data_IF_768691564404
#
_entry.id   IF_768691564404
#
_cell.length_a   1.000
_cell.length_b   1.000
_cell.length_c   1.000
_cell.angle_alpha   90.00
_cell.angle_beta   90.00
_cell.angle_gamma   90.00
#
_symmetry.space_group_name_H-M   'P 1'
#
loop_
_entity.id
_entity.type
_entity.pdbx_description
1 polymer ?
#
# COMPACT_ATOMS: atom_id res chain seq x y z
N UNK A 1 -9.19 -10.25 19.30
CA UNK A 1 -8.59 -9.67 18.01
C UNK A 1 -9.59 -9.46 16.88
N UNK A 2 -10.60 -9.77 16.98
CA UNK A 2 -11.20 -9.25 15.54
C UNK A 2 -11.96 -8.15 15.40
N UNK A 3 -12.23 -7.36 16.61
CA UNK A 3 -12.78 -6.10 16.58
C UNK A 3 -12.42 -4.94 16.13
N UNK A 4 -10.70 -4.77 15.80
CA UNK A 4 -10.05 -3.71 15.51
C UNK A 4 -10.06 -3.92 14.12
N UNK A 5 -10.05 -5.24 13.02
CA UNK A 5 -9.95 -5.27 11.92
C UNK A 5 -11.41 -4.94 10.95
N UNK A 6 -12.20 -4.94 11.65
CA UNK A 6 -13.69 -4.94 10.74
C UNK A 6 -13.85 -3.25 11.29
N UNK A 7 -13.41 -2.35 12.09
CA UNK A 7 -13.34 -0.84 12.31
C UNK A 7 -12.93 -0.57 11.56
N UNK A 8 -11.39 -0.90 10.97
CA UNK A 8 -10.29 -0.63 10.41
C UNK A 8 -10.95 -0.75 8.74
N UNK A 9 -11.44 -2.18 8.62
CA UNK A 9 -12.09 -1.85 6.99
C UNK A 9 -13.25 -1.31 6.57
N UNK A 10 -14.03 -1.15 7.50
CA UNK A 10 -15.05 -0.14 7.60
C UNK A 10 -14.14 1.90 7.30
N UNK A 11 -13.84 2.17 8.39
CA UNK A 11 -12.67 3.01 8.16
C UNK A 11 -12.14 3.44 6.80
N UNK A 12 -11.13 2.35 6.33
CA UNK A 12 -11.10 2.59 5.05
C UNK A 12 -11.98 2.48 3.66
N UNK A 13 -12.89 1.38 3.66
CA UNK A 13 -13.81 1.75 3.01
C UNK A 13 -14.58 3.07 3.10
N UNK A 14 -15.09 3.62 3.72
CA UNK A 14 -15.48 5.00 3.98
C UNK A 14 -14.28 6.05 3.85
N UNK A 15 -13.41 6.04 4.00
CA UNK A 15 -12.18 6.86 3.84
C UNK A 15 -11.89 6.60 1.98
N UNK A 16 -12.17 5.59 1.39
CA UNK A 16 -12.17 5.25 0.23
C UNK A 16 -13.44 5.92 -0.70
N UNK A 17 -14.32 5.94 0.07
CA UNK A 17 -15.56 6.70 -0.52
C UNK A 17 -15.46 7.93 -0.70
N UNK A 18 -14.65 9.08 0.43
CA UNK A 18 -14.83 10.29 0.52
C UNK A 18 -13.18 10.53 -0.38
N UNK A 19 -12.72 9.76 -0.90
CA UNK A 19 -10.92 10.29 -1.67
C UNK A 19 -11.19 9.81 -2.85
N UNK A 20 -12.72 9.69 -3.49
CA UNK A 20 -13.51 9.46 -4.87
C UNK A 20 -13.60 11.40 -5.21
N UNK A 21 -13.61 11.91 -4.14
CA UNK A 21 -14.11 13.50 -4.51
C UNK A 21 -13.31 14.54 -3.91
N UNK A 22 -11.94 14.27 -3.80
CA UNK A 22 -11.04 15.30 -3.91
C UNK A 22 -9.26 14.89 -3.89
N UNK A 23 -9.21 15.93 -5.26
CA UNK A 23 -7.69 15.44 -5.49
C UNK A 23 -6.99 16.83 -4.73
N UNK A 24 -6.59 16.76 -3.78
CA UNK A 24 -5.82 17.88 -3.69
C UNK A 24 -4.26 17.36 -3.55
N UNK A 25 -3.31 18.23 -4.92
CA UNK A 25 -1.96 18.07 -5.18
C UNK A 25 -1.08 18.95 -4.05
N UNK A 26 -0.02 18.88 -2.94
CA UNK A 26 1.17 19.57 -3.11
C UNK A 26 2.66 19.57 -3.44
N UNK A 27 3.12 20.63 -3.51
CA UNK A 27 4.44 20.69 -4.29
C UNK A 27 5.21 20.69 -2.67
N UNK A 28 6.69 20.02 -3.34
CA UNK A 28 7.76 19.52 -2.14
C UNK A 28 8.40 21.03 -1.55
N UNK A 29 9.39 20.56 -0.75
CA UNK A 29 10.52 20.94 0.19
C UNK A 29 11.80 20.36 0.08
N UNK A 30 12.66 20.59 -0.01
CA UNK A 30 14.08 19.61 0.02
C UNK A 30 14.15 19.94 1.52
N UNK A 31 14.22 19.26 2.32
CA UNK A 31 14.83 19.00 3.84
C UNK A 31 14.82 17.79 4.01
N UNK A 32 15.56 16.85 5.57
CA UNK A 32 16.01 15.41 5.91
C UNK A 32 14.99 15.01 5.44
N UNK A 33 15.34 14.07 4.79
CA UNK A 33 14.06 13.11 4.28
C UNK A 33 13.65 11.78 5.35
N UNK A 34 12.56 12.47 6.20
CA UNK A 34 12.35 11.84 7.07
C UNK A 34 11.76 10.36 6.81
N UNK A 35 11.20 9.30 7.30
CA UNK A 35 11.01 7.61 7.12
C UNK A 35 9.01 8.13 6.63
N UNK A 36 8.79 9.19 7.27
CA UNK A 36 7.27 9.76 7.28
C UNK A 36 7.30 10.40 5.84
N UNK A 37 8.12 11.46 5.49
CA UNK A 37 8.19 11.93 3.94
C UNK A 37 8.36 10.40 2.72
N UNK A 38 9.32 9.59 2.84
CA UNK A 38 9.30 8.68 2.23
C UNK A 38 7.62 7.95 2.02
N UNK A 39 7.39 8.17 3.03
CA UNK A 39 5.78 7.26 3.07
C UNK A 39 4.68 8.30 1.98
N UNK A 40 4.60 9.43 2.23
CA UNK A 40 4.10 10.46 1.66
C UNK A 40 4.24 10.27 -0.19
N UNK A 41 5.43 10.41 -0.08
CA UNK A 41 6.18 9.74 -1.50
C UNK A 41 5.62 8.51 -2.33
N UNK A 42 6.08 7.56 -1.95
CA UNK A 42 5.41 6.43 -2.55
C UNK A 42 3.93 6.16 -2.30
N UNK A 43 2.71 7.09 -2.34
CA UNK A 43 1.60 6.71 -2.01
C UNK A 43 1.02 7.00 -4.23
N UNK A 44 0.27 6.20 -4.24
CA UNK A 44 -0.73 6.11 -5.91
C UNK A 44 0.61 5.66 -6.73
N UNK A 45 2.09 4.59 -6.18
CA UNK A 45 2.76 4.56 -7.14
C UNK A 45 2.86 2.72 -6.79
N UNK A 46 3.42 1.94 -7.30
CA UNK A 46 3.10 0.36 -7.18
C UNK A 46 4.29 0.20 -6.13
N UNK A 47 3.91 -0.87 -5.44
CA UNK A 47 4.97 -0.74 -4.39
C UNK A 47 4.81 -2.47 -3.61
N UNK A 48 6.02 -3.01 -3.20
CA UNK A 48 5.84 -4.59 -2.85
C UNK A 48 6.07 -4.13 -1.14
N UNK A 49 5.01 -5.03 -0.86
CA UNK A 49 4.80 -5.14 0.72
C UNK A 49 5.05 -6.39 0.67
N UNK A 50 6.38 -6.78 1.68
CA UNK A 50 6.67 -8.03 2.08
C UNK A 50 6.00 -8.49 3.66
N UNK A 51 5.07 -9.29 3.80
CA UNK A 51 4.90 -9.88 5.32
C UNK A 51 6.08 -10.90 5.70
N UNK A 52 6.21 -10.72 7.53
CA UNK A 52 6.55 -11.70 7.92
C UNK A 52 6.75 -13.67 7.59
N UNK A 53 5.58 -13.63 6.74
CA UNK A 53 5.69 -15.17 6.86
C UNK A 53 6.02 -15.52 5.54
N UNK A 54 6.84 -14.42 4.83
CA UNK A 54 7.67 -14.38 3.66
C UNK A 54 6.83 -14.19 2.37
N UNK A 55 5.77 -14.11 2.45
CA UNK A 55 4.64 -13.55 1.15
C UNK A 55 4.20 -12.34 1.05
N UNK A 56 4.71 -12.08 -0.64
CA UNK A 56 4.95 -10.94 -1.48
C UNK A 56 3.43 -9.95 -1.85
N UNK A 57 3.02 -8.86 -1.60
CA UNK A 57 1.31 -8.50 -1.76
C UNK A 57 2.63 -7.10 -2.81
N UNK A 58 2.02 -7.55 -4.27
CA UNK A 58 2.14 -6.22 -5.27
C UNK A 58 0.99 -5.26 -5.53
N UNK A 59 1.28 -3.94 -5.47
CA UNK A 59 0.04 -3.43 -6.12
C UNK A 59 0.23 -2.00 -5.81
N UNK A 60 -0.86 -1.28 -6.18
CA UNK A 60 -0.64 0.28 -6.30
C UNK A 60 -1.43 0.81 -4.83
N UNK A 61 0.03 1.40 -4.11
CA UNK A 61 -0.34 2.12 -2.79
C UNK A 61 -1.25 3.01 -2.18
N UNK A 62 -2.57 2.64 -1.94
CA UNK A 62 -3.86 4.11 -1.98
C UNK A 62 -3.36 4.86 -0.56
N UNK A 63 -2.75 4.33 0.72
CA UNK A 63 -2.71 5.03 1.68
C UNK A 63 -1.97 3.80 2.67
N UNK A 64 -1.35 4.86 3.79
CA UNK A 64 -0.21 4.36 4.88
C UNK A 64 -0.21 4.96 6.06
N UNK A 65 -0.59 4.63 7.27
CA UNK A 65 -0.22 5.11 8.47
C UNK A 65 0.86 4.93 9.07
N UNK A 66 1.49 6.23 10.43
CA UNK A 66 1.84 6.00 11.15
C UNK A 66 2.57 4.51 12.17
N UNK A 67 1.77 3.45 11.51
CA UNK A 67 1.48 2.26 12.21
C UNK A 67 1.38 1.14 11.25
N UNK A 68 2.08 1.32 9.96
CA UNK A 68 2.18 0.77 8.69
C UNK A 68 1.30 -0.14 8.33
N UNK A 69 0.35 0.39 8.58
CA UNK A 69 -1.47 -0.36 8.38
C UNK A 69 -1.35 0.32 7.15
N UNK A 70 -1.39 -0.57 6.07
CA UNK A 70 -1.48 -0.18 4.25
C UNK A 70 -2.64 -0.49 3.42
N UNK A 71 -3.47 0.29 2.71
CA UNK A 71 -4.22 0.12 1.53
C UNK A 71 -3.30 -0.08 0.62
N UNK A 72 -3.74 -1.20 -0.48
CA UNK A 72 -3.61 -1.37 -1.58
C UNK A 72 -4.94 -1.73 -2.50
N UNK A 73 -4.54 -1.11 -3.63
CA UNK A 73 -5.64 -1.11 -5.17
C UNK A 73 -4.45 -2.26 -5.84
N UNK A 74 -5.47 -3.20 -6.76
CA UNK A 74 -4.92 -3.86 -7.96
C UNK A 74 -4.02 -4.81 -6.64
N UNK A 75 -3.94 -5.38 -6.01
CA UNK A 75 -3.29 -6.33 -5.20
C UNK A 75 -2.93 -7.84 -5.45
N UNK A 76 -1.92 -8.11 -5.77
CA UNK A 76 -1.73 -9.58 -6.08
C UNK A 76 -0.70 -9.86 -4.95
N UNK A 77 -1.14 -11.18 -4.89
CA UNK A 77 -0.73 -11.68 -3.86
C UNK A 77 0.50 -13.12 -4.46
N UNK A 78 1.67 -13.03 -3.91
CA UNK A 78 2.98 -14.10 -4.15
C UNK A 78 3.18 -14.87 -3.38
N UNK A 79 3.41 -16.20 -2.96
CA UNK A 79 4.03 -17.05 -2.31
C UNK A 79 5.24 -18.06 -3.22
N UNK A 80 6.58 -17.63 -2.56
CA UNK A 80 7.58 -18.10 -3.11
C UNK A 80 8.16 -17.82 -4.82
N UNK A 81 7.30 -16.69 -5.17
CA UNK A 81 7.48 -15.91 -6.20
C UNK A 81 6.59 -16.33 -7.39
N UNK A 82 5.35 -17.17 -6.72
CA UNK A 82 4.62 -17.30 -7.91
C UNK A 82 3.13 -17.03 -7.37
N UNK A 83 2.77 -16.38 -8.52
CA UNK A 83 1.34 -15.45 -8.25
C UNK A 83 0.30 -16.38 -7.70
N UNK A 84 -0.41 -16.40 -6.60
CA UNK A 84 -1.43 -17.24 -6.12
C UNK A 84 -2.78 -16.92 -5.78
N UNK A 85 -2.51 -15.59 -5.69
CA UNK A 85 -4.03 -14.41 -5.90
C UNK A 85 -3.96 -13.13 -6.35
N UNK A 86 -5.30 -12.83 -6.72
CA UNK A 86 -5.36 -11.22 -6.95
C UNK A 86 -6.91 -11.05 -6.29
N UNK A 87 -6.68 -9.98 -5.55
CA UNK A 87 -7.72 -9.56 -4.30
C UNK A 87 -7.96 -7.94 -5.20
N UNK A 88 -7.68 -7.33 -5.91
CA UNK A 88 -7.82 -5.95 -5.89
C UNK A 88 -7.73 -4.78 -4.85
N UNK A 89 -9.01 -4.65 -3.96
CA UNK A 89 -8.60 -3.81 -3.13
C UNK A 89 -8.30 -4.69 -1.77
N UNK A 90 -7.08 -4.06 -1.15
CA UNK A 90 -6.06 -4.90 -0.17
C UNK A 90 -6.10 -3.92 1.28
N UNK A 91 -6.46 -4.23 2.45
CA UNK A 91 -6.33 -4.23 3.31
C UNK A 91 -4.86 -4.78 4.22
N UNK A 92 -3.39 -4.34 4.48
CA UNK A 92 -2.56 -5.22 5.15
C UNK A 92 -2.42 -4.46 6.54
N UNK A 93 -2.34 -5.03 7.52
CA UNK A 93 -2.18 -4.81 9.23
C UNK A 93 -0.78 -4.76 8.99
N UNK A 94 -0.23 -3.49 9.83
CA UNK A 94 1.04 -3.05 10.19
C UNK A 94 2.17 -3.68 10.61
N UNK A 95 1.34 -4.77 11.40
CA UNK A 95 2.34 -5.43 12.46
C UNK A 95 2.82 -6.58 11.98
N UNK A 96 1.96 -7.25 10.70
CA UNK A 96 3.06 -8.52 9.87
C UNK A 96 4.10 -7.49 8.95
N UNK A 97 4.01 -6.62 8.72
CA UNK A 97 4.20 -5.85 6.83
C UNK A 97 6.23 -5.95 7.99
N UNK A 98 7.05 -6.73 7.16
CA UNK A 98 8.41 -6.61 7.28
C UNK A 98 9.04 -5.79 6.82
N UNK A 99 8.54 -5.20 5.39
CA UNK A 99 8.97 -4.26 4.60
C UNK A 99 8.27 -3.39 3.89
N UNK A 100 7.98 -2.33 2.91
CA UNK A 100 7.57 -1.64 1.97
C UNK A 100 8.96 -1.18 1.23
N UNK A 101 8.86 -1.44 -0.44
CA UNK A 101 9.54 -1.13 -1.48
C UNK A 101 8.55 -0.68 -2.63
N UNK A 102 9.40 0.44 -3.31
CA UNK A 102 9.02 0.82 -4.48
C UNK A 102 9.26 -0.26 -5.31
N UNK A 103 8.06 -0.32 -6.26
CA UNK A 103 8.59 -1.61 -7.24
C UNK A 103 8.84 -0.59 -8.98
N UNK A 104 10.24 -0.73 -9.36
CA UNK A 104 10.28 -0.34 -10.39
C UNK A 104 9.84 -1.12 -11.64
N UNK A 105 8.16 -0.86 -11.59
CA UNK A 105 7.34 -1.45 -12.43
C UNK A 105 7.75 -0.46 -14.03
N UNK A 106 8.51 -0.35 -14.37
CA UNK A 106 8.20 0.48 -15.83
C UNK A 106 7.60 0.05 -16.34
N UNK A 107 6.22 0.75 -16.87
CA UNK A 107 5.47 0.52 -18.34
C UNK A 107 5.98 0.76 -19.72
N UNK A 108 7.14 -0.12 -19.83
CA UNK A 108 7.45 -0.06 -21.26
C UNK A 108 8.60 -1.43 -20.82
N UNK A 109 8.32 -2.48 -21.35
CA UNK A 109 8.83 -4.24 -21.92
C UNK A 109 7.23 -4.73 -22.53
N UNK A 110 6.97 -4.49 -23.36
CA UNK A 110 6.10 -4.73 -23.84
C UNK A 110 5.87 -3.94 -25.50
N UNK A 111 7.21 -4.57 -26.62
CA UNK A 111 7.31 -4.26 -27.50
C UNK A 111 7.88 -5.71 -28.09
#
# INVERSE_FOLDING_TARGET
>A
MIVTLLAFLNVYVAEKLKKKMSSGGEKGSTTTKTPADFLKSIRGRPVVVKLNSGVDYRGILACLDGYMNIAMEQTEEYVNGQLKNKYGDAFIRGNNVLYISTSKRTLADGA
#
